data_IF_393886656354
#
_entry.id   IF_393886656354
#
_cell.length_a   1.000
_cell.length_b   1.000
_cell.length_c   1.000
_cell.angle_alpha   90.00
_cell.angle_beta   90.00
_cell.angle_gamma   90.00
#
_symmetry.space_group_name_H-M   'P 1'
#
loop_
_entity.id
_entity.type
_entity.pdbx_description
1 polymer ?
#
# COMPACT_ATOMS: atom_id res chain seq x y z
N UNK A 1 -39.85 -13.97 -79.66
CA UNK A 1 -40.02 -12.77 -78.34
C UNK A 1 -39.75 -13.47 -77.23
N UNK A 2 -38.59 -13.89 -76.86
CA UNK A 2 -37.97 -14.34 -75.11
C UNK A 2 -37.26 -13.23 -74.73
N UNK A 3 -37.44 -12.72 -73.80
CA UNK A 3 -36.42 -11.85 -73.34
C UNK A 3 -36.48 -11.88 -71.55
N UNK A 4 -35.31 -12.76 -71.27
CA UNK A 4 -34.85 -13.30 -70.27
C UNK A 4 -33.94 -12.02 -69.32
N UNK A 5 -35.07 -11.76 -68.60
CA UNK A 5 -34.24 -10.49 -67.40
C UNK A 5 -33.21 -11.09 -66.13
N UNK A 6 -31.87 -10.96 -66.59
CA UNK A 6 -31.06 -11.03 -65.27
C UNK A 6 -30.89 -10.02 -64.20
N UNK A 7 -31.44 -10.06 -62.88
CA UNK A 7 -31.13 -9.25 -61.79
C UNK A 7 -29.78 -9.91 -61.32
N UNK A 8 -29.03 -8.49 -61.21
CA UNK A 8 -28.05 -8.56 -60.48
C UNK A 8 -28.15 -8.05 -58.90
N UNK A 9 -27.54 -8.74 -58.46
CA UNK A 9 -27.18 -8.81 -56.33
C UNK A 9 -25.96 -7.78 -56.78
N UNK A 10 -25.90 -6.92 -56.32
CA UNK A 10 -24.43 -6.39 -55.42
C UNK A 10 -24.34 -6.86 -54.26
N UNK A 11 -23.38 -7.33 -53.83
CA UNK A 11 -23.04 -7.80 -52.04
C UNK A 11 -22.06 -6.69 -51.87
N UNK A 12 -22.29 -5.70 -51.12
CA UNK A 12 -21.53 -4.58 -50.12
C UNK A 12 -20.63 -5.44 -49.52
N UNK A 13 -19.24 -5.83 -49.29
CA UNK A 13 -18.63 -5.84 -48.03
C UNK A 13 -18.52 -4.75 -47.04
N UNK A 14 -19.18 -4.84 -46.29
CA UNK A 14 -18.84 -4.38 -44.98
C UNK A 14 -17.09 -4.37 -44.44
N UNK A 15 -15.86 -3.52 -44.67
CA UNK A 15 -15.02 -4.17 -44.24
C UNK A 15 -15.02 -3.58 -42.78
N UNK A 16 -14.98 -4.32 -41.81
CA UNK A 16 -14.79 -4.04 -40.46
C UNK A 16 -13.40 -4.27 -40.39
N UNK A 17 -13.04 -2.92 -39.78
CA UNK A 17 -12.19 -2.24 -38.96
C UNK A 17 -12.08 -2.88 -37.73
N UNK A 18 -11.38 -3.98 -37.58
CA UNK A 18 -11.49 -4.19 -35.93
C UNK A 18 -9.67 -3.48 -35.45
N UNK A 19 -10.49 -2.10 -34.90
CA UNK A 19 -9.15 -1.33 -34.30
C UNK A 19 -9.29 -2.19 -32.92
N UNK A 20 -8.03 -3.03 -33.20
CA UNK A 20 -7.03 -3.52 -32.31
C UNK A 20 -6.87 -2.47 -30.95
N UNK A 21 -7.24 -2.41 -29.53
CA UNK A 21 -7.54 -1.57 -28.34
C UNK A 21 -5.65 -1.91 -28.30
N UNK A 22 -5.21 -0.17 -28.64
CA UNK A 22 -3.46 0.14 -28.25
C UNK A 22 -4.12 0.15 -27.03
N UNK A 23 -3.14 -0.78 -26.41
CA UNK A 23 -3.42 -1.09 -24.68
C UNK A 23 -1.85 0.38 -24.13
N UNK A 24 -2.98 1.07 -23.92
CA UNK A 24 -2.12 2.33 -22.92
C UNK A 24 -1.44 1.58 -21.99
N UNK A 25 -0.20 0.66 -22.36
CA UNK A 25 0.47 -0.05 -20.85
C UNK A 25 1.38 1.21 -20.69
N UNK A 26 1.48 1.09 -19.42
CA UNK A 26 2.35 1.85 -18.40
C UNK A 26 3.43 2.32 -18.56
N UNK A 27 4.31 3.27 -18.89
CA UNK A 27 5.37 3.20 -18.94
C UNK A 27 5.98 2.64 -18.16
N UNK A 28 7.29 1.76 -17.94
CA UNK A 28 7.89 1.31 -17.21
C UNK A 28 8.63 2.37 -16.44
N UNK A 29 9.05 3.30 -17.38
CA UNK A 29 10.36 4.10 -16.77
C UNK A 29 9.17 5.25 -15.76
N UNK A 30 8.30 5.41 -15.44
CA UNK A 30 7.23 5.94 -14.64
C UNK A 30 7.37 4.97 -13.39
N UNK A 31 7.23 3.92 -13.59
CA UNK A 31 7.03 2.86 -12.12
C UNK A 31 8.29 3.17 -11.35
N UNK A 32 8.32 3.62 -10.17
CA UNK A 32 8.87 3.63 -8.87
C UNK A 32 9.56 2.36 -9.01
N UNK A 33 11.01 2.01 -8.43
CA UNK A 33 11.79 0.70 -8.07
C UNK A 33 11.08 0.52 -6.54
N UNK A 34 11.11 -0.79 -6.65
CA UNK A 34 10.29 -1.57 -5.23
C UNK A 34 12.12 -1.08 -3.74
N UNK A 35 13.19 -0.65 -4.17
CA UNK A 35 14.25 -0.40 -3.33
C UNK A 35 14.29 -1.64 -2.71
N UNK A 36 14.04 -2.68 -2.83
CA UNK A 36 14.14 -3.84 -1.66
C UNK A 36 14.03 -5.12 -2.37
N UNK A 37 14.95 -6.17 -2.17
CA UNK A 37 15.33 -7.11 -3.39
C UNK A 37 14.24 -8.47 -2.60
N UNK A 38 13.85 -9.03 -3.40
CA UNK A 38 12.91 -10.64 -3.02
C UNK A 38 14.03 -11.58 -2.30
N UNK A 39 13.63 -12.10 -0.87
CA UNK A 39 14.53 -12.57 -0.04
C UNK A 39 15.53 -11.79 0.71
N UNK A 40 15.41 -11.19 1.17
CA UNK A 40 16.44 -10.03 1.52
C UNK A 40 16.19 -10.64 3.04
N UNK A 41 17.05 -10.80 3.52
CA UNK A 41 17.59 -12.21 4.88
C UNK A 41 16.65 -12.40 5.35
N UNK A 42 16.53 -13.82 4.77
CA UNK A 42 14.84 -14.79 5.40
C UNK A 42 15.88 -15.49 6.86
N UNK A 43 14.64 -15.25 7.27
CA UNK A 43 14.61 -15.80 8.93
C UNK A 43 14.75 -17.21 9.49
N UNK A 44 14.54 -17.92 8.18
CA UNK A 44 14.03 -19.23 8.29
C UNK A 44 12.85 -19.85 8.17
N UNK A 45 11.73 -19.05 8.78
CA UNK A 45 10.07 -19.04 9.02
C UNK A 45 9.27 -18.88 7.40
N UNK A 46 10.21 -18.50 6.78
CA UNK A 46 9.47 -18.23 5.18
C UNK A 46 9.32 -16.35 5.14
N UNK A 47 9.77 -15.89 6.22
CA UNK A 47 9.37 -14.22 6.36
C UNK A 47 11.09 -13.68 5.79
N UNK A 48 11.03 -12.47 5.49
CA UNK A 48 12.32 -11.88 4.92
C UNK A 48 11.79 -10.41 5.23
N UNK A 49 13.39 -10.20 5.83
CA UNK A 49 13.39 -8.23 5.61
C UNK A 49 13.09 -7.78 5.01
N UNK A 50 11.55 -6.71 4.92
CA UNK A 50 11.36 -5.81 4.32
C UNK A 50 11.94 -4.04 4.60
N UNK A 51 11.25 -3.41 3.87
CA UNK A 51 11.77 -1.86 4.29
C UNK A 51 11.70 -1.80 5.81
N UNK A 52 13.08 -1.07 6.56
CA UNK A 52 13.54 -1.10 7.82
C UNK A 52 13.02 -1.99 8.79
N UNK A 53 13.14 -3.10 8.35
CA UNK A 53 13.45 -4.29 9.26
C UNK A 53 12.11 -4.98 9.70
N UNK A 54 11.33 -4.81 8.42
CA UNK A 54 9.59 -5.32 8.52
C UNK A 54 9.24 -6.35 8.19
N UNK A 55 8.85 -7.70 9.31
CA UNK A 55 8.38 -9.12 8.48
C UNK A 55 7.79 -8.96 7.43
N UNK A 56 7.95 -9.28 6.31
CA UNK A 56 7.34 -10.07 4.61
C UNK A 56 7.24 -10.89 4.30
N UNK A 57 6.63 -11.48 3.48
CA UNK A 57 6.77 -12.79 3.29
C UNK A 57 7.72 -12.55 1.82
N UNK A 58 8.59 -13.49 1.91
CA UNK A 58 10.24 -13.76 1.34
C UNK A 58 9.54 -13.66 -0.40
N UNK A 59 8.50 -14.08 -0.58
CA UNK A 59 7.92 -14.11 -2.31
C UNK A 59 7.56 -12.50 -2.86
N UNK A 60 7.52 -11.26 -1.50
CA UNK A 60 7.52 -9.68 -1.71
C UNK A 60 8.74 -9.21 -1.54
N UNK A 61 9.00 -8.54 -2.28
CA UNK A 61 8.28 -8.14 -3.48
C UNK A 61 8.26 -8.89 -4.82
N UNK A 62 7.05 -8.17 -5.92
CA UNK A 62 7.14 -9.73 -6.92
C UNK A 62 8.06 -9.51 -7.90
N UNK A 63 8.70 -10.66 -8.61
CA UNK A 63 8.86 -10.41 -9.87
C UNK A 63 8.24 -8.65 -10.44
N UNK A 64 9.23 -7.75 -11.15
CA UNK A 64 8.73 -6.16 -11.19
C UNK A 64 8.33 -6.66 -12.81
N UNK A 65 8.68 -7.42 -13.85
CA UNK A 65 7.78 -7.17 -14.93
C UNK A 65 6.07 -7.96 -14.72
N UNK A 66 6.03 -8.96 -13.52
CA UNK A 66 4.90 -9.13 -13.70
C UNK A 66 4.09 -7.96 -12.68
N UNK A 67 4.90 -7.70 -12.15
CA UNK A 67 3.92 -6.21 -11.09
C UNK A 67 3.88 -5.18 -12.19
N UNK A 68 4.38 -4.97 -13.19
CA UNK A 68 3.91 -3.83 -14.24
C UNK A 68 3.29 -4.34 -15.38
N UNK A 69 2.96 -5.64 -15.44
CA UNK A 69 2.04 -6.20 -16.08
C UNK A 69 0.37 -6.16 -15.64
N UNK A 70 0.65 -6.59 -13.91
CA UNK A 70 -0.90 -6.54 -13.22
C UNK A 70 -1.13 -4.89 -13.15
N UNK A 71 -0.28 -3.86 -12.97
CA UNK A 71 -0.09 -2.29 -12.76
C UNK A 71 -0.59 -1.99 -14.20
N UNK A 72 -0.07 -2.25 -15.21
CA UNK A 72 -1.05 -2.02 -16.78
C UNK A 72 -2.00 -2.42 -16.81
N UNK A 73 -2.66 -3.83 -16.45
CA UNK A 73 -3.65 -3.94 -16.36
C UNK A 73 -4.99 -3.35 -16.07
N UNK A 74 -4.38 -2.91 -14.36
CA UNK A 74 -5.29 -1.78 -13.38
C UNK A 74 -5.40 -0.51 -14.19
N UNK A 75 -4.29 0.03 -14.65
CA UNK A 75 -4.24 1.37 -15.22
C UNK A 75 -5.40 1.25 -16.37
N UNK A 76 -5.23 -0.12 -17.16
CA UNK A 76 -6.60 0.25 -18.83
C UNK A 76 -7.85 -0.18 -18.47
N UNK A 77 -8.12 -1.20 -17.41
CA UNK A 77 -9.14 -0.93 -16.63
C UNK A 77 -9.32 0.33 -15.82
N UNK A 78 -9.15 1.50 -15.84
CA UNK A 78 -8.96 2.28 -14.78
C UNK A 78 -9.12 1.65 -13.25
N UNK A 79 -9.26 0.82 -12.92
CA UNK A 79 -9.35 0.32 -11.60
C UNK A 79 -8.59 -1.12 -11.40
N UNK A 80 -8.12 -1.62 -9.82
CA UNK A 80 -7.64 -2.78 -9.56
C UNK A 80 -8.44 -3.96 -10.23
N UNK A 81 -8.15 -5.02 -10.82
CA UNK A 81 -8.76 -6.05 -11.66
C UNK A 81 -8.91 -7.06 -10.91
N UNK A 82 -8.38 -7.27 -9.57
CA UNK A 82 -8.73 -7.97 -8.56
C UNK A 82 -9.12 -7.69 -7.39
N UNK A 83 -9.72 -5.77 -6.81
CA UNK A 83 -9.99 -5.05 -6.26
C UNK A 83 -11.03 -3.95 -6.98
N UNK A 84 -12.10 -4.55 -7.40
CA UNK A 84 -12.82 -3.36 -8.27
C UNK A 84 -13.30 -1.88 -8.16
N UNK A 85 -13.62 -2.07 -6.34
CA UNK A 85 -13.32 -0.93 -6.03
C UNK A 85 -12.54 0.52 -5.44
N UNK A 86 -11.48 -0.54 -5.48
CA UNK A 86 -10.05 0.64 -6.16
C UNK A 86 -9.06 1.28 -7.51
N UNK A 87 -9.67 2.52 -7.86
CA UNK A 87 -9.24 3.14 -8.79
C UNK A 87 -7.80 2.83 -8.94
N UNK A 88 -7.20 2.62 -10.01
CA UNK A 88 -5.86 2.96 -10.40
C UNK A 88 -5.63 4.26 -11.46
N UNK A 89 -5.48 5.48 -10.67
CA UNK A 89 -5.32 5.91 -11.52
C UNK A 89 -3.35 6.45 -11.93
N UNK A 90 -2.88 7.10 -12.96
CA UNK A 90 -1.90 6.62 -13.32
C UNK A 90 -1.84 7.88 -14.60
N UNK A 91 -1.15 9.20 -13.80
CA UNK A 91 -0.94 10.40 -14.43
C UNK A 91 0.70 9.83 -15.08
N UNK A 92 0.59 10.93 -16.06
CA UNK A 92 1.80 10.73 -16.82
C UNK A 92 3.26 11.91 -17.04
N UNK A 93 2.06 13.06 -15.98
CA UNK A 93 2.95 14.03 -15.72
C UNK A 93 4.15 13.86 -14.71
N UNK A 94 4.96 15.39 -14.41
CA UNK A 94 6.14 15.08 -13.54
C UNK A 94 5.96 16.25 -12.35
N UNK A 95 4.67 16.39 -12.09
CA UNK A 95 4.17 17.13 -10.51
C UNK A 95 4.48 15.81 -9.59
N UNK A 96 4.75 16.53 -8.44
CA UNK A 96 5.30 15.80 -7.40
C UNK A 96 3.84 15.04 -7.14
N UNK A 97 2.41 15.30 -6.81
CA UNK A 97 1.46 15.00 -7.10
C UNK A 97 1.24 13.68 -8.03
N UNK A 98 1.56 14.28 -9.34
CA UNK A 98 1.07 12.89 -10.18
C UNK A 98 2.02 11.97 -9.86
N UNK A 99 3.83 12.17 -9.15
CA UNK A 99 4.84 11.07 -8.76
C UNK A 99 4.06 10.18 -7.47
N UNK A 100 3.29 11.21 -6.76
CA UNK A 100 2.96 10.51 -5.77
C UNK A 100 1.34 9.59 -5.58
N UNK A 101 0.90 9.91 -6.77
CA UNK A 101 -0.35 9.24 -7.39
C UNK A 101 -0.06 8.03 -7.95
N UNK A 102 1.03 8.11 -8.45
CA UNK A 102 1.84 7.11 -9.28
C UNK A 102 2.31 5.67 -8.02
N UNK A 103 3.04 6.31 -7.15
CA UNK A 103 3.40 5.15 -6.45
C UNK A 103 2.09 5.12 -4.87
N UNK A 104 0.94 5.53 -5.20
CA UNK A 104 0.10 5.00 -4.42
C UNK A 104 -0.71 4.33 -5.11
N UNK A 105 -0.62 4.42 -6.37
CA UNK A 105 -1.64 2.87 -7.58
C UNK A 105 -0.62 1.56 -7.66
N UNK A 106 1.22 2.07 -7.26
CA UNK A 106 1.57 1.11 -7.20
C UNK A 106 1.41 0.01 -5.98
N UNK A 107 1.82 0.78 -4.66
CA UNK A 107 1.22 0.30 -3.17
C UNK A 107 0.02 -0.88 -3.80
N UNK A 108 -1.37 -0.07 -4.05
CA UNK A 108 -2.43 -0.62 -3.80
C UNK A 108 -2.61 -2.01 -4.83
N UNK A 109 -2.15 -1.87 -5.90
CA UNK A 109 -1.72 -3.02 -6.75
C UNK A 109 -1.00 -4.12 -6.20
N UNK A 110 -0.07 -3.93 -5.57
CA UNK A 110 0.75 -4.76 -4.84
C UNK A 110 0.02 -5.19 -3.75
N UNK A 111 -1.05 -4.53 -3.28
CA UNK A 111 -1.87 -5.03 -2.15
C UNK A 111 -2.73 -5.65 -2.64
N UNK A 112 -3.55 -6.12 -4.02
CA UNK A 112 -4.14 -6.38 -4.55
C UNK A 112 -4.37 -7.38 -5.58
N UNK A 113 -2.62 -7.86 -5.78
CA UNK A 113 -1.83 -8.88 -6.61
C UNK A 113 -2.91 -9.95 -6.96
N UNK A 114 -3.33 -10.98 -5.45
CA UNK A 114 -4.21 -11.82 -5.73
C UNK A 114 -5.80 -11.92 -4.93
N UNK A 115 -6.09 -10.91 -4.85
CA UNK A 115 -7.40 -10.49 -4.24
C UNK A 115 -7.53 -9.07 -3.58
N UNK A 116 -8.45 -8.82 -2.64
CA UNK A 116 -8.87 -7.48 -2.16
C UNK A 116 -7.92 -7.68 -0.67
N UNK A 117 -6.70 -6.92 -0.85
CA UNK A 117 -5.89 -7.02 0.55
C UNK A 117 -5.19 -8.36 0.60
N UNK A 118 -4.81 -8.88 -0.78
CA UNK A 118 -4.23 -10.06 -0.22
C UNK A 118 -3.11 -10.08 -1.39
N UNK A 119 -1.90 -9.44 -1.14
CA UNK A 119 -0.92 -9.30 -1.81
C UNK A 119 0.48 -9.04 -0.86
N UNK A 120 1.47 -8.37 -1.76
CA UNK A 120 2.59 -7.78 -0.67
C UNK A 120 2.35 -6.68 0.18
N UNK A 121 2.40 -6.60 1.30
CA UNK A 121 2.50 -5.51 1.99
C UNK A 121 3.05 -3.98 1.54
N UNK A 122 2.85 -2.74 2.01
CA UNK A 122 4.05 -1.70 1.57
C UNK A 122 5.07 -1.83 1.56
N UNK A 123 5.53 -2.37 3.05
CA UNK A 123 6.71 -2.30 3.60
C UNK A 123 7.06 -3.62 2.59
N UNK A 124 7.04 -4.53 1.68
CA UNK A 124 7.82 -5.21 0.73
C UNK A 124 8.32 -4.34 -0.14
N UNK A 125 8.46 -2.64 -0.33
CA UNK A 125 8.79 -1.71 -0.72
C UNK A 125 9.02 -0.55 0.07
N UNK A 126 10.25 0.24 -0.67
CA UNK A 126 10.75 1.49 -0.13
C UNK A 126 9.44 2.81 -0.22
N UNK A 127 8.08 2.41 -1.26
CA UNK A 127 7.34 3.50 -1.73
C UNK A 127 6.77 4.39 -0.47
N UNK A 128 6.26 3.61 0.41
CA UNK A 128 5.94 4.89 1.13
C UNK A 128 7.12 5.64 1.69
N UNK A 129 8.23 5.69 2.05
CA UNK A 129 9.38 6.33 2.05
C UNK A 129 9.30 7.48 0.70
N UNK A 130 9.47 6.78 -0.23
CA UNK A 130 9.42 7.53 -1.70
C UNK A 130 8.11 9.06 -1.85
N UNK A 131 7.19 8.69 -0.79
CA UNK A 131 6.04 9.33 -0.79
C UNK A 131 6.27 10.52 -0.31
N UNK A 132 6.92 9.88 1.52
CA UNK A 132 7.32 11.10 2.09
C UNK A 132 8.54 12.15 1.73
N UNK A 133 9.65 11.44 1.11
CA UNK A 133 10.40 12.32 0.08
C UNK A 133 9.90 13.42 -0.67
N UNK A 134 8.88 12.85 -1.69
CA UNK A 134 8.73 13.56 -2.64
C UNK A 134 7.90 14.50 -1.74
N UNK A 135 6.78 14.60 -1.24
CA UNK A 135 6.28 15.58 0.13
C UNK A 135 6.56 16.44 1.08
N UNK A 136 8.32 16.20 1.18
CA UNK A 136 9.25 16.79 1.65
C UNK A 136 10.23 17.84 0.87
N UNK A 137 10.15 17.65 -0.42
CA UNK A 137 10.65 18.44 -1.34
C UNK A 137 9.84 20.03 -1.44
N UNK A 138 10.66 20.89 -0.91
CA UNK A 138 9.99 22.73 -1.59
C UNK A 138 9.86 22.19 -2.98
N UNK A 139 8.59 22.86 -3.44
CA UNK A 139 7.71 22.76 -4.27
C UNK A 139 8.13 23.60 -5.34
N UNK A 140 9.71 23.79 -6.30
CA UNK A 140 10.07 24.36 -7.33
C UNK A 140 9.26 23.98 -8.43
N UNK A 141 8.37 24.64 -8.55
CA UNK A 141 7.32 24.52 -9.98
C UNK A 141 8.27 24.55 -11.14
N UNK A 142 7.92 23.43 -11.99
CA UNK A 142 8.37 22.84 -12.79
C UNK A 142 8.80 23.92 -14.10
N UNK A 143 10.44 23.80 -14.34
CA UNK A 143 10.78 24.20 -15.87
C UNK A 143 11.83 22.85 -15.95
N UNK A 144 11.10 22.64 -17.21
CA UNK A 144 12.21 21.29 -17.94
C UNK A 144 13.54 21.96 -18.63
N UNK A 145 14.21 21.52 -18.55
CA UNK A 145 15.82 21.55 -18.79
C UNK A 145 16.82 20.06 -18.91
N UNK A 146 17.05 19.97 -20.24
CA UNK A 146 17.81 18.84 -20.41
C UNK A 146 19.22 18.92 -20.13
N UNK A 147 19.55 17.24 -19.90
CA UNK A 147 20.71 16.62 -19.89
C UNK A 147 22.10 17.75 -19.99
N UNK A 148 22.74 16.62 -19.16
CA UNK A 148 24.32 16.84 -19.35
C UNK A 148 24.65 15.41 -18.07
N UNK A 149 24.93 14.07 -19.14
CA UNK A 149 26.15 13.23 -18.51
C UNK A 149 27.60 13.94 -18.61
N UNK A 150 28.16 13.39 -16.70
CA UNK A 150 29.32 12.65 -16.84
C UNK A 150 29.64 12.45 -15.77
N UNK A 151 30.25 11.09 -15.70
CA UNK A 151 31.00 10.08 -15.06
C UNK A 151 31.51 10.45 -14.05
N UNK A 152 31.89 10.02 -12.68
CA UNK A 152 32.98 9.32 -12.09
C UNK A 152 33.13 8.22 -11.21
N UNK A 153 34.32 7.52 -11.26
CA UNK A 153 34.12 5.79 -10.57
C UNK A 153 34.94 6.26 -9.78
N UNK A 154 35.15 4.74 -9.00
CA UNK A 154 36.45 4.27 -8.12
C UNK A 154 36.72 4.63 -6.42
N UNK A 155 37.43 3.67 -5.71
CA UNK A 155 38.06 3.87 -4.94
C UNK A 155 37.06 2.70 -3.47
N UNK A 156 37.26 1.80 -3.59
CA UNK A 156 37.81 0.59 -3.12
C UNK A 156 38.40 0.10 -1.51
N UNK A 157 37.98 -1.20 -1.11
CA UNK A 157 38.43 -2.30 0.02
C UNK A 157 38.53 -1.50 1.33
N UNK A 158 38.60 -2.58 2.28
CA UNK A 158 38.86 -2.68 3.26
C UNK A 158 38.25 -3.83 4.59
N UNK A 159 39.03 -4.64 4.77
CA UNK A 159 37.97 -6.63 5.27
C UNK A 159 38.85 -6.27 6.94
N UNK A 160 37.71 -7.50 7.33
CA UNK A 160 37.96 -8.65 8.43
C UNK A 160 38.43 -7.94 9.63
N UNK A 161 37.94 -8.46 10.88
CA UNK A 161 38.25 -9.56 11.23
C UNK A 161 37.31 -9.51 12.43
N UNK A 162 36.88 -10.74 13.43
CA UNK A 162 36.90 -11.42 14.47
C UNK A 162 35.85 -10.61 15.57
N UNK A 163 35.15 -11.59 16.24
CA UNK A 163 35.35 -12.75 17.00
C UNK A 163 34.15 -13.28 18.51
N UNK A 164 33.54 -14.02 18.36
CA UNK A 164 33.02 -15.01 19.08
C UNK A 164 33.65 -15.28 20.49
N UNK A 165 33.20 -15.43 21.84
CA UNK A 165 32.07 -16.70 22.42
C UNK A 165 30.70 -16.57 22.91
N UNK A 166 29.97 -17.55 22.79
CA UNK A 166 29.42 -18.40 23.39
C UNK A 166 29.26 -18.12 24.97
N UNK A 167 27.81 -18.18 25.66
CA UNK A 167 27.16 -18.14 27.05
C UNK A 167 25.89 -18.72 26.95
N UNK A 168 26.15 -19.96 27.09
CA UNK A 168 24.70 -20.72 27.28
C UNK A 168 24.07 -20.78 28.83
N UNK A 169 22.63 -21.16 29.05
CA UNK A 169 21.61 -21.07 29.64
C UNK A 169 20.74 -21.38 29.56
N UNK A 170 20.73 -22.83 29.94
CA UNK A 170 19.11 -23.86 29.91
C UNK A 170 18.48 -23.75 31.28
N UNK A 171 17.49 -23.12 31.35
CA UNK A 171 16.43 -24.11 32.30
C UNK A 171 15.13 -24.08 32.27
N UNK A 172 14.10 -24.56 31.86
CA UNK A 172 12.79 -25.29 32.16
C UNK A 172 11.53 -24.76 32.83
N UNK A 173 10.60 -25.05 31.66
CA UNK A 173 9.27 -24.71 31.93
C UNK A 173 8.44 -24.89 33.50
N UNK A 174 7.26 -23.93 33.64
CA UNK A 174 6.09 -24.50 34.05
C UNK A 174 5.04 -23.91 34.60
N UNK A 175 3.61 -23.94 33.91
CA UNK A 175 2.49 -23.14 34.21
C UNK A 175 2.02 -22.79 36.06
N UNK A 176 1.21 -21.65 36.07
CA UNK A 176 -0.26 -22.11 36.61
C UNK A 176 -0.86 -20.92 36.69
N UNK A 177 -2.29 -20.51 36.45
CA UNK A 177 -3.32 -19.56 36.80
C UNK A 177 -3.26 -19.44 37.71
N UNK A 178 -3.51 -18.06 38.47
CA UNK A 178 -4.63 -17.48 39.05
C UNK A 178 -4.45 -16.36 39.61
N UNK A 179 -5.75 -15.36 38.95
CA UNK A 179 -6.32 -14.10 39.93
C UNK A 179 -5.58 -12.60 40.51
N UNK A 180 -5.50 -11.97 39.62
CA UNK A 180 -5.66 -10.33 40.45
C UNK A 180 -6.60 -9.78 38.82
N UNK A 181 -7.05 -8.79 38.91
CA UNK A 181 -7.86 -7.86 38.19
C UNK A 181 -6.75 -6.64 38.69
N UNK A 182 -6.17 -6.15 37.67
CA UNK A 182 -5.47 -4.90 38.15
C UNK A 182 -6.51 -3.56 36.99
N UNK A 183 -7.32 -2.97 37.79
CA UNK A 183 -7.86 -1.68 37.55
C UNK A 183 -6.81 -0.72 36.35
N UNK A 184 -7.00 -1.15 35.25
CA UNK A 184 -5.77 -0.18 34.51
C UNK A 184 -6.50 1.49 34.95
N UNK A 185 -6.40 2.19 35.42
CA UNK A 185 -6.39 3.58 35.49
C UNK A 185 -5.23 4.17 34.56
N UNK A 186 -5.83 4.39 33.53
CA UNK A 186 -4.83 4.24 31.84
C UNK A 186 -4.53 5.77 32.22
N UNK A 187 -3.78 6.40 32.55
CA UNK A 187 -3.21 7.61 32.53
C UNK A 187 -3.71 7.87 30.65
N UNK A 188 -5.05 8.18 30.34
CA UNK A 188 -5.15 9.02 29.55
C UNK A 188 -4.26 10.47 28.94
N UNK A 189 -3.05 10.38 28.28
CA UNK A 189 -2.69 11.43 27.76
C UNK A 189 -3.82 11.69 26.69
N UNK A 190 -4.24 12.72 26.82
CA UNK A 190 -4.84 13.40 25.51
C UNK A 190 -4.20 13.15 24.49
N UNK A 191 -5.03 12.73 22.84
CA UNK A 191 -4.10 12.47 22.14
C UNK A 191 -3.64 14.05 21.74
N UNK A 192 -2.80 13.99 20.93
CA UNK A 192 -2.01 15.15 20.56
C UNK A 192 -1.92 16.04 19.07
N UNK A 193 -2.86 14.76 18.71
CA UNK A 193 -4.30 15.54 17.46
C UNK A 193 -5.97 15.26 17.84
N UNK A 194 -6.42 16.23 16.89
CA UNK A 194 -7.68 15.54 17.08
C UNK A 194 -8.62 14.37 16.37
N UNK A 195 -8.96 14.07 17.37
CA UNK A 195 -9.62 12.68 17.28
C UNK A 195 -10.81 12.75 15.98
N UNK A 196 -11.41 14.03 15.96
CA UNK A 196 -12.21 13.58 14.88
C UNK A 196 -11.67 13.47 13.71
N UNK A 197 -10.39 13.40 13.26
CA UNK A 197 -9.38 13.62 12.12
C UNK A 197 -9.61 12.12 11.82
N UNK A 198 -9.32 10.96 12.74
CA UNK A 198 -9.66 9.87 12.44
C UNK A 198 -10.75 9.48 12.14
N UNK A 199 -10.70 8.56 10.63
CA UNK A 199 -11.82 8.46 10.02
C UNK A 199 -12.51 7.14 10.76
N UNK A 200 -14.03 6.36 10.60
CA UNK A 200 -14.64 6.03 10.84
C UNK A 200 -14.20 4.53 10.22
N UNK A 201 -13.99 3.05 10.87
CA UNK A 201 -13.39 2.05 10.60
C UNK A 201 -14.47 1.33 9.06
N UNK A 202 -16.00 1.54 9.29
CA UNK A 202 -16.99 1.44 8.27
C UNK A 202 -17.08 0.16 8.20
N UNK A 203 -16.56 -0.65 9.41
CA UNK A 203 -16.58 -2.25 9.29
C UNK A 203 -16.92 -2.36 10.85
N UNK A 204 -17.49 -3.52 10.89
CA UNK A 204 -18.19 -3.92 12.00
C UNK A 204 -17.33 -5.05 12.85
N UNK A 205 -16.10 -5.25 13.64
CA UNK A 205 -15.66 -6.50 14.13
C UNK A 205 -16.88 -7.38 14.45
N UNK A 206 -16.64 -8.70 14.20
CA UNK A 206 -17.13 -10.30 14.05
C UNK A 206 -18.22 -10.29 13.74
N UNK A 207 -18.17 -9.82 12.43
CA UNK A 207 -19.84 -9.70 11.34
C UNK A 207 -19.36 -10.89 10.35
N UNK A 208 -20.44 -11.77 10.40
CA UNK A 208 -20.55 -13.28 9.34
C UNK A 208 -19.08 -13.55 9.75
N UNK A 209 -19.29 -14.30 11.11
CA UNK A 209 -17.98 -15.54 11.05
C UNK A 209 -18.41 -16.08 10.36
N UNK A 210 -17.49 -17.04 9.49
CA UNK A 210 -17.40 -18.42 8.89
C UNK A 210 -17.49 -19.67 9.84
N UNK A 211 -17.25 -19.67 11.06
CA UNK A 211 -16.74 -20.94 11.65
C UNK A 211 -15.23 -20.77 12.03
N UNK A 212 -14.56 -20.17 11.17
CA UNK A 212 -13.19 -21.19 10.57
C UNK A 212 -12.13 -19.80 12.05
N UNK A 213 -12.77 -18.77 12.46
CA UNK A 213 -11.95 -17.57 13.19
C UNK A 213 -11.78 -16.44 11.85
N UNK A 214 -12.45 -16.63 10.68
CA UNK A 214 -12.38 -15.18 9.69
C UNK A 214 -14.16 -14.79 10.02
N UNK A 215 -14.19 -13.89 9.77
CA UNK A 215 -15.13 -12.85 10.11
C UNK A 215 -15.09 -11.85 8.18
N UNK A 216 -16.65 -11.35 7.79
CA UNK A 216 -16.64 -10.29 6.20
C UNK A 216 -16.15 -8.98 7.10
N UNK A 217 -14.86 -8.74 6.22
CA UNK A 217 -14.79 -7.29 6.09
C UNK A 217 -15.21 -6.80 4.96
N UNK A 218 -14.51 -5.31 4.52
CA UNK A 218 -14.87 -4.72 3.53
C UNK A 218 -14.95 -5.24 2.09
N UNK A 219 -15.80 -5.54 1.50
CA UNK A 219 -15.86 -5.90 0.11
C UNK A 219 -16.08 -7.12 0.00
N UNK A 220 -16.14 -7.83 1.43
CA UNK A 220 -16.74 -9.03 1.69
C UNK A 220 -15.59 -10.45 1.56
N UNK A 221 -14.17 -9.98 1.82
CA UNK A 221 -13.08 -10.52 2.27
C UNK A 221 -12.79 -10.59 3.46
N UNK A 222 -12.30 -12.14 3.18
CA UNK A 222 -11.92 -12.36 4.89
C UNK A 222 -10.97 -12.09 5.69
N UNK A 223 -11.38 -11.37 7.17
CA UNK A 223 -10.52 -10.78 7.88
C UNK A 223 -10.48 -11.56 9.30
N UNK A 224 -9.61 -11.74 10.05
CA UNK A 224 -9.78 -11.80 11.42
C UNK A 224 -10.84 -11.32 12.01
N UNK A 225 -11.46 -12.07 13.11
CA UNK A 225 -13.06 -11.70 13.57
C UNK A 225 -12.40 -10.72 14.56
N UNK A 226 -11.36 -11.17 15.02
CA UNK A 226 -10.74 -9.34 16.13
C UNK A 226 -10.41 -8.12 15.49
N UNK A 227 -10.66 -8.02 13.72
CA UNK A 227 -10.47 -7.11 12.74
C UNK A 227 -12.10 -6.25 12.48
N UNK A 228 -11.89 -4.83 12.85
CA UNK A 228 -11.16 -3.81 13.43
C UNK A 228 -11.07 -4.19 14.45
N UNK A 229 -9.88 -3.52 15.86
CA UNK A 229 -10.10 -3.21 17.07
C UNK A 229 -10.69 -2.38 17.60
N UNK A 230 -10.76 -2.26 18.90
CA UNK A 230 -11.48 -1.76 19.58
C UNK A 230 -11.37 0.44 19.06
N UNK A 231 -12.03 0.89 18.88
CA UNK A 231 -11.58 2.11 18.47
C UNK A 231 -10.85 2.92 19.35
N UNK A 232 -11.23 3.19 20.63
CA UNK A 232 -10.30 3.81 21.78
C UNK A 232 -8.87 3.52 21.76
N UNK A 233 -9.01 1.98 21.78
CA UNK A 233 -7.20 1.11 21.64
C UNK A 233 -7.02 1.62 20.51
N UNK A 234 -7.47 1.85 19.06
CA UNK A 234 -6.78 2.24 18.50
C UNK A 234 -6.26 3.64 18.19
N UNK A 235 -7.03 4.38 18.69
CA UNK A 235 -6.80 6.07 18.83
C UNK A 235 -5.33 6.06 20.35
N UNK A 236 -5.62 5.59 20.68
CA UNK A 236 -4.21 5.44 21.68
C UNK A 236 -3.30 4.66 21.47
N UNK A 237 -3.24 3.89 20.31
CA UNK A 237 -1.99 3.52 19.62
C UNK A 237 -1.57 4.38 19.04
N UNK A 238 -2.67 5.39 18.22
CA UNK A 238 -2.41 6.08 16.89
C UNK A 238 -1.39 7.02 17.53
N UNK A 239 -2.06 7.40 18.77
CA UNK A 239 -1.14 8.25 19.23
C UNK A 239 0.07 8.48 20.01
N UNK A 240 0.07 7.40 20.26
CA UNK A 240 1.54 6.71 20.36
C UNK A 240 2.59 7.08 19.31
N UNK A 241 1.71 6.83 18.35
CA UNK A 241 2.60 6.40 17.09
C UNK A 241 2.70 8.22 16.51
N UNK A 242 1.85 8.89 16.60
CA UNK A 242 2.23 10.33 16.11
C UNK A 242 3.10 10.82 17.09
N UNK A 243 2.84 10.83 18.39
CA UNK A 243 3.94 11.35 19.43
C UNK A 243 5.28 11.23 18.78
N UNK A 244 5.42 9.79 18.60
CA UNK A 244 6.82 9.19 17.96
C UNK A 244 7.08 10.05 16.57
N UNK A 245 6.34 10.50 15.69
CA UNK A 245 6.64 10.47 14.46
C UNK A 245 6.94 9.21 13.62
N UNK A 246 6.58 8.22 13.84
CA UNK A 246 6.99 6.76 13.40
C UNK A 246 5.68 5.80 13.77
N UNK A 247 5.20 4.75 13.25
CA UNK A 247 4.79 3.54 13.66
C UNK A 247 5.65 2.79 15.13
N UNK A 248 5.02 2.63 16.71
CA UNK A 248 6.09 2.11 17.73
C UNK A 248 6.51 0.97 17.28
N UNK A 249 4.92 0.17 16.66
CA UNK A 249 5.94 -1.50 16.26
C UNK A 249 6.15 -1.68 15.31
N UNK A 250 6.35 -0.42 14.79
CA UNK A 250 7.27 -0.60 13.17
C UNK A 250 7.99 0.74 12.96
N UNK A 251 9.17 1.13 14.01
CA UNK A 251 9.93 2.13 13.58
C UNK A 251 9.64 2.72 12.25
N UNK A 252 10.14 2.37 11.39
CA UNK A 252 10.43 2.62 9.75
C UNK A 252 9.58 2.83 9.11
N UNK A 253 8.27 2.84 9.53
CA UNK A 253 6.80 3.65 8.69
C UNK A 253 6.68 4.93 9.62
N UNK A 254 6.51 6.16 8.62
CA UNK A 254 7.05 7.41 9.50
C UNK A 254 4.79 7.59 9.86
N UNK A 255 4.69 7.85 10.72
CA UNK A 255 3.14 8.41 11.31
C UNK A 255 2.72 9.65 11.32
N UNK A 256 2.84 10.57 10.05
CA UNK A 256 2.23 11.87 10.30
C UNK A 256 1.32 12.07 10.04
N UNK A 257 0.85 12.87 10.73
CA UNK A 257 -0.99 13.74 11.37
C UNK A 257 -1.44 14.52 11.31
N UNK A 258 -1.25 15.22 9.78
CA UNK A 258 -1.48 16.82 9.85
C UNK A 258 -2.98 17.49 9.73
N UNK A 259 -3.31 18.22 10.45
CA UNK A 259 -4.03 18.50 11.09
C UNK A 259 -5.08 19.57 10.02
N UNK A 260 -4.71 19.77 9.03
CA UNK A 260 -5.38 20.69 7.82
C UNK A 260 -6.02 20.02 7.29
N UNK A 261 -6.95 20.67 6.28
CA UNK A 261 -8.43 19.88 5.32
C UNK A 261 -7.61 19.77 4.00
N UNK A 262 -6.93 20.35 3.97
CA UNK A 262 -6.25 19.99 2.50
C UNK A 262 -6.64 18.54 2.13
N UNK A 263 -6.47 18.35 1.11
CA UNK A 263 -6.72 16.83 0.17
C UNK A 263 -5.14 16.10 0.79
N UNK A 264 -4.33 16.71 0.03
CA UNK A 264 -3.00 16.19 0.94
C UNK A 264 -2.73 15.75 2.09
N UNK A 265 -3.46 16.24 2.89
CA UNK A 265 -3.43 16.54 4.54
C UNK A 265 -4.60 14.91 5.19
N UNK A 266 -5.75 14.82 3.97
CA UNK A 266 -6.36 13.88 3.74
C UNK A 266 -5.63 12.82 3.23
N UNK A 267 -5.20 12.71 2.55
CA UNK A 267 -4.56 11.15 2.17
C UNK A 267 -3.42 10.78 3.26
N UNK A 268 -2.48 12.31 3.83
CA UNK A 268 -1.52 11.68 4.43
C UNK A 268 -2.13 11.05 5.93
N UNK A 269 -3.43 11.29 6.55
CA UNK A 269 -3.94 11.02 7.88
C UNK A 269 -4.05 9.44 7.15
N UNK A 270 -5.39 9.08 6.05
CA UNK A 270 -5.57 8.12 5.71
C UNK A 270 -4.18 7.02 5.72
N UNK A 271 -3.65 7.26 4.90
CA UNK A 271 -1.97 6.38 5.10
C UNK A 271 -1.36 6.35 6.34
N UNK A 272 -1.64 7.08 7.36
CA UNK A 272 -1.04 6.95 8.50
C UNK A 272 -2.10 5.84 9.46
N UNK A 273 -3.23 6.33 9.40
CA UNK A 273 -3.99 5.12 9.65
C UNK A 273 -4.17 3.44 9.65
N UNK A 274 -3.64 3.77 8.24
CA UNK A 274 -3.99 2.41 7.59
C UNK A 274 -2.84 1.34 7.73
N UNK A 275 -1.21 2.65 7.96
CA UNK A 275 -0.23 1.64 8.66
C UNK A 275 -0.68 1.22 9.62
N UNK A 276 -0.30 2.55 10.36
CA UNK A 276 -0.81 1.91 12.09
C UNK A 276 -1.57 0.94 12.29
N UNK A 277 -2.93 0.44 11.53
CA UNK A 277 -4.05 -0.81 12.02
C UNK A 277 -2.70 -1.68 11.48
N UNK A 278 -2.20 -1.72 10.49
CA UNK A 278 -1.07 -3.11 9.89
C UNK A 278 -0.17 -3.26 10.97
N UNK A 279 -0.41 -2.16 11.37
CA UNK A 279 1.53 -2.47 12.43
C UNK A 279 0.94 -2.62 13.92
N UNK A 280 -0.31 -3.06 14.43
CA UNK A 280 -0.62 -2.70 15.89
C UNK A 280 -0.12 -3.68 16.77
N UNK A 281 0.39 -4.64 16.45
CA UNK A 281 0.85 -6.17 16.87
C UNK A 281 2.49 -6.15 16.37
N UNK A 282 3.07 -5.47 15.92
CA UNK A 282 4.50 -5.97 15.21
C UNK A 282 4.44 -5.40 13.43
N UNK A 283 5.56 -5.39 13.03
CA UNK A 283 5.51 -5.00 11.68
C UNK A 283 4.51 -5.58 10.95
N UNK A 284 3.50 -5.58 9.77
CA UNK A 284 2.81 -6.03 9.02
C UNK A 284 1.83 -7.55 10.13
N UNK A 285 2.08 -7.02 11.29
CA UNK A 285 0.98 -8.26 12.20
C UNK A 285 -0.04 -6.85 12.10
N UNK A 286 -1.21 -7.16 12.11
CA UNK A 286 -2.13 -6.51 12.46
C UNK A 286 -3.64 -6.72 12.02
N UNK A 287 -4.76 -5.38 11.76
CA UNK A 287 -5.40 -5.59 11.09
C UNK A 287 -5.22 -5.69 9.30
N UNK A 288 -5.83 -6.29 8.67
CA UNK A 288 -5.58 -6.30 7.27
C UNK A 288 -6.44 -4.94 6.94
N UNK A 289 -6.02 -4.13 5.53
CA UNK A 289 -6.33 -3.43 5.53
C UNK A 289 -7.99 -3.30 4.80
N UNK A 290 -8.60 -4.70 4.54
CA UNK A 290 -10.02 -4.81 4.48
C UNK A 290 -10.89 -4.91 5.65
N UNK A 291 -9.88 -4.74 6.58
CA UNK A 291 -10.88 -4.52 8.13
C UNK A 291 -11.51 -3.34 8.45
N UNK A 292 -11.26 -2.24 7.53
CA UNK A 292 -11.72 -1.36 6.99
C UNK A 292 -12.18 -0.53 5.87
N UNK A 293 -13.06 0.61 5.62
CA UNK A 293 -13.31 1.18 4.58
C UNK A 293 -12.21 2.24 3.68
N UNK A 294 -11.11 1.96 5.10
CA UNK A 294 -10.13 3.16 4.29
C UNK A 294 -9.34 3.15 3.14
N UNK A 295 -9.15 2.14 2.75
CA UNK A 295 -8.38 1.80 1.21
C UNK A 295 -9.62 2.46 0.12
N UNK A 296 -10.75 2.57 0.04
CA UNK A 296 -11.72 2.77 -0.83
C UNK A 296 -11.77 4.32 -0.39
N UNK A 297 -12.04 4.70 0.71
CA UNK A 297 -11.71 6.11 0.77
C UNK A 297 -10.57 7.13 0.70
N UNK A 298 -9.36 6.60 0.79
CA UNK A 298 -7.87 7.12 0.30
C UNK A 298 -8.40 7.18 -0.90
N UNK A 299 -8.09 5.79 -2.08
CA UNK A 299 -8.39 5.98 -3.56
C UNK A 299 -9.73 7.21 -4.10
N UNK A 300 -10.34 7.69 -2.82
CA UNK A 300 -11.98 8.45 -3.48
C UNK A 300 -11.25 9.81 -3.42
N UNK A 301 -10.46 9.36 -2.34
CA UNK A 301 -9.35 11.35 -2.21
C UNK A 301 -8.38 11.70 -3.23
N UNK A 302 -7.78 10.30 -3.71
CA UNK A 302 -6.90 10.39 -4.75
C UNK A 302 -7.66 10.73 -6.47
N UNK A 303 -8.70 9.84 -6.20
CA UNK A 303 -9.51 10.53 -6.89
C UNK A 303 -9.76 12.20 -7.37
N UNK A 304 -10.40 12.54 -6.51
CA UNK A 304 -10.82 13.83 -6.24
C UNK A 304 -9.09 14.59 -6.54
N UNK A 305 -8.44 14.14 -5.89
CA UNK A 305 -7.25 15.18 -6.54
C UNK A 305 -6.79 15.24 -7.62
N UNK A 306 -6.81 14.36 -8.48
CA UNK A 306 -7.08 13.93 -9.52
C UNK A 306 -7.86 15.04 -10.66
N UNK A 307 -9.11 15.25 -9.69
CA UNK A 307 -10.10 16.02 -10.58
C UNK A 307 -10.21 17.42 -10.42
N UNK A 308 -9.36 17.90 -9.85
CA UNK A 308 -9.24 19.68 -9.39
C UNK A 308 -8.40 19.87 -10.64
N UNK A 309 -8.65 20.54 -11.41
CA UNK A 309 -7.66 21.26 -12.59
C UNK A 309 -6.93 22.25 -11.91
N UNK A 310 -5.76 22.14 -11.99
CA UNK A 310 -4.69 22.94 -11.33
C UNK A 310 -5.12 24.96 -11.41
N UNK A 311 -5.14 24.89 -9.66
CA UNK A 311 -4.53 26.22 -9.52
C UNK A 311 -3.29 26.69 -9.47
#
# INVERSE_FOLDING_TARGET
>A
MKSTAILQLAFAAVSYVAAAPVRRGVDPSLVPEFGIAPGTNPTGTGDCEGNKGVAIPCTCPPDRDSFIAALSANVAFGHDVNNTVVPAPFPTDNSIQSQVTRIQTAITTLQNLHGPGVGCPAAATTFLAQIAALQAQPEISSTPAAAAATSSAAGAAGAAVGADPAGAGVITASATSASQAPNPTANSVAPTFDVSLVPEFGVIAGSQPDGTGNCKGANGVLIPCSCPPDRAAFIDSLSGNVAAGHDINNPGVGAAFPTDNSLASQITRFQTVISSMQNLHGAGVGCPAAATTWSSQLAALIAQQASEPGK
#
